data_IF_213501698326
#
_entry.id   IF_213501698326
#
_cell.length_a   1.000
_cell.length_b   1.000
_cell.length_c   1.000
_cell.angle_alpha   90.00
_cell.angle_beta   90.00
_cell.angle_gamma   90.00
#
_symmetry.space_group_name_H-M   'P 1'
#
loop_
_entity.id
_entity.type
_entity.pdbx_description
1 polymer ?
#
# COMPACT_ATOMS: atom_id res chain seq x y z
N UNK A 1 -22.21 -28.60 -3.18
CA UNK A 1 -21.04 -27.45 -3.45
C UNK A 1 -20.81 -27.14 -1.91
N UNK A 2 -19.32 -26.98 -1.62
CA UNK A 2 -18.48 -26.75 -0.38
C UNK A 2 -18.94 -24.91 -0.31
N UNK A 3 -19.80 -24.91 0.55
CA UNK A 3 -20.16 -23.50 1.83
C UNK A 3 -18.76 -23.24 1.88
N UNK A 4 -18.11 -22.30 1.06
CA UNK A 4 -16.70 -21.42 1.40
C UNK A 4 -16.77 -20.44 2.02
N UNK A 5 -16.84 -20.07 3.30
CA UNK A 5 -17.01 -18.67 4.46
C UNK A 5 -16.74 -17.19 3.22
N UNK A 6 -15.92 -17.76 2.39
CA UNK A 6 -15.07 -16.48 1.67
C UNK A 6 -14.69 -17.30 0.25
N UNK A 7 -14.72 -16.75 -0.96
CA UNK A 7 -13.88 -17.21 -2.08
C UNK A 7 -12.10 -17.10 -2.17
N UNK A 8 -11.78 -17.85 -2.98
CA UNK A 8 -10.61 -17.91 -3.25
C UNK A 8 -9.77 -16.60 -3.58
N UNK A 9 -10.88 -16.12 -4.70
CA UNK A 9 -10.58 -14.52 -5.07
C UNK A 9 -10.06 -13.65 -3.72
N UNK A 10 -11.51 -13.24 -2.98
CA UNK A 10 -11.47 -12.82 -1.58
C UNK A 10 -10.30 -13.21 -0.83
N UNK A 11 -9.85 -13.92 -0.47
CA UNK A 11 -8.75 -13.92 0.31
C UNK A 11 -7.55 -13.35 -0.21
N UNK A 12 -7.31 -13.97 -1.70
CA UNK A 12 -6.07 -13.57 -2.24
C UNK A 12 -6.21 -12.07 -2.38
N UNK A 13 -7.14 -10.90 -2.55
CA UNK A 13 -7.39 -9.70 -2.22
C UNK A 13 -7.26 -9.31 -0.97
N UNK A 14 -7.37 -9.33 -0.04
CA UNK A 14 -7.53 -9.88 1.95
C UNK A 14 -5.52 -9.74 1.93
N UNK A 15 -4.94 -10.76 1.09
CA UNK A 15 -3.85 -11.24 1.90
C UNK A 15 -2.79 -9.80 0.79
N UNK A 16 -3.23 -9.84 -0.55
CA UNK A 16 -2.56 -8.62 -1.18
C UNK A 16 -3.05 -7.34 -0.40
N UNK A 17 -3.42 -6.77 0.10
CA UNK A 17 -4.03 -5.66 1.01
C UNK A 17 -3.15 -5.75 2.41
N UNK A 18 -3.47 -6.63 2.87
CA UNK A 18 -2.18 -6.78 3.89
C UNK A 18 -0.90 -6.90 4.04
N UNK A 19 -0.32 -7.25 2.83
CA UNK A 19 0.95 -7.26 1.79
C UNK A 19 1.19 -5.82 2.04
N UNK A 20 0.50 -4.97 1.39
CA UNK A 20 0.84 -3.40 0.90
C UNK A 20 1.05 -2.70 2.15
N UNK A 21 -0.34 -3.09 2.93
CA UNK A 21 -0.14 -2.11 4.28
C UNK A 21 1.01 -2.74 5.42
N UNK A 22 1.69 -3.84 5.74
CA UNK A 22 2.19 -4.18 6.43
C UNK A 22 4.15 -4.03 5.93
N UNK A 23 4.30 -3.72 4.00
CA UNK A 23 4.99 -3.41 3.98
C UNK A 23 5.49 -1.75 3.82
N UNK A 24 4.74 -0.75 3.67
CA UNK A 24 4.57 -0.01 3.60
C UNK A 24 5.09 0.64 5.23
N UNK A 25 4.15 -0.21 6.10
CA UNK A 25 4.66 0.09 7.63
C UNK A 25 5.85 -0.24 7.86
N UNK A 26 6.42 -1.68 7.17
CA UNK A 26 7.95 -1.92 7.86
C UNK A 26 8.60 -0.42 7.28
N UNK A 27 8.74 -0.26 5.99
CA UNK A 27 9.89 0.57 5.51
C UNK A 27 9.57 1.81 6.03
N UNK A 28 8.24 2.62 6.93
CA UNK A 28 8.26 3.72 7.61
C UNK A 28 8.87 3.31 8.52
N UNK A 29 8.40 2.41 9.47
CA UNK A 29 9.38 2.07 11.00
C UNK A 29 10.86 2.04 10.89
N UNK A 30 11.37 0.98 9.64
CA UNK A 30 12.77 1.20 9.28
C UNK A 30 13.77 2.80 9.30
N UNK A 31 12.98 3.49 8.37
CA UNK A 31 13.11 4.46 8.33
C UNK A 31 13.34 5.65 9.68
N UNK A 32 12.61 5.23 10.51
CA UNK A 32 12.42 6.05 11.63
C UNK A 32 12.93 5.56 13.08
N UNK A 33 13.38 3.90 12.60
CA UNK A 33 14.59 3.75 13.60
C UNK A 33 15.55 3.99 12.47
N UNK A 34 16.22 4.38 11.67
CA UNK A 34 17.65 4.92 11.22
C UNK A 34 17.47 6.47 11.72
N UNK A 35 16.36 7.46 11.63
CA UNK A 35 16.45 8.61 12.01
C UNK A 35 16.86 8.82 13.52
N UNK A 36 16.33 7.45 14.29
CA UNK A 36 16.59 8.01 15.98
C UNK A 36 17.94 7.62 16.05
N UNK A 37 18.61 6.94 15.13
CA UNK A 37 20.11 6.35 15.12
C UNK A 37 20.92 7.80 14.36
N UNK A 38 20.35 8.61 14.18
CA UNK A 38 21.04 10.12 13.79
C UNK A 38 21.33 9.98 11.92
N UNK A 39 20.85 8.71 11.55
CA UNK A 39 20.96 8.48 9.38
C UNK A 39 19.55 8.91 8.87
N UNK A 40 19.64 10.14 8.92
CA UNK A 40 18.27 10.84 8.00
C UNK A 40 18.58 10.94 6.37
N UNK A 41 17.67 9.91 5.78
CA UNK A 41 17.56 9.50 4.61
C UNK A 41 16.71 10.11 3.89
N UNK A 42 15.76 11.02 4.68
CA UNK A 42 14.83 12.08 4.30
C UNK A 42 14.69 12.93 5.02
N UNK A 43 14.62 14.76 4.76
CA UNK A 43 14.39 14.98 5.65
C UNK A 43 13.00 15.41 5.99
N UNK A 44 11.88 15.53 5.01
CA UNK A 44 10.49 15.68 5.79
C UNK A 44 9.87 14.20 5.05
N UNK A 45 9.78 13.39 6.26
CA UNK A 45 8.78 11.95 5.80
C UNK A 45 7.53 12.32 5.82
N UNK A 46 7.16 13.35 6.15
CA UNK A 46 5.45 13.60 5.97
C UNK A 46 5.58 13.77 4.27
N UNK A 47 6.26 14.96 3.70
CA UNK A 47 6.48 15.24 2.20
C UNK A 47 6.60 14.30 1.77
N UNK A 48 7.29 12.60 2.14
CA UNK A 48 7.52 11.61 1.37
C UNK A 48 6.65 11.10 0.77
N UNK A 49 5.53 10.90 2.35
CA UNK A 49 4.55 10.39 2.23
C UNK A 49 3.61 10.61 1.43
N UNK A 50 3.42 12.57 1.38
CA UNK A 50 2.80 12.97 0.63
C UNK A 50 2.46 12.49 -1.17
N UNK A 51 3.77 12.88 -1.47
CA UNK A 51 4.41 12.25 -2.75
C UNK A 51 4.19 11.00 -3.11
N UNK A 52 4.25 10.39 -2.30
CA UNK A 52 3.84 8.55 -2.47
C UNK A 52 2.17 8.30 -2.50
N UNK A 53 1.31 9.39 -1.82
CA UNK A 53 0.06 8.98 -1.64
C UNK A 53 -0.67 9.69 -3.46
N UNK A 54 0.38 10.25 -3.51
CA UNK A 54 -0.43 10.99 -5.11
C UNK A 54 0.08 9.80 -5.88
N UNK A 55 1.67 9.51 -6.25
CA UNK A 55 1.36 8.94 -6.83
C UNK A 55 0.90 7.43 -6.51
N UNK A 56 0.73 6.60 -5.42
CA UNK A 56 -0.39 5.29 -5.23
C UNK A 56 -1.81 5.60 -6.07
N UNK A 57 -2.39 6.82 -5.42
CA UNK A 57 -3.39 7.16 -6.59
C UNK A 57 -3.55 7.42 -8.19
N UNK A 58 -2.83 7.90 -8.28
CA UNK A 58 -2.63 7.57 -9.62
C UNK A 58 -2.25 6.77 -10.71
N UNK A 59 -1.27 5.41 -9.94
CA UNK A 59 -1.66 4.06 -10.38
C UNK A 59 -2.55 3.43 -9.56
N UNK A 60 -3.27 3.98 -8.79
CA UNK A 60 -4.74 3.21 -8.70
C UNK A 60 -5.80 3.20 -9.74
N UNK A 61 -5.53 4.47 -10.09
CA UNK A 61 -6.60 5.20 -11.98
C UNK A 61 -6.12 4.41 -12.65
N UNK A 62 -4.68 4.98 -12.99
CA UNK A 62 -4.01 3.90 -14.07
C UNK A 62 -4.63 2.28 -14.19
N UNK A 63 -3.95 1.82 -13.26
CA UNK A 63 -4.62 0.46 -13.34
C UNK A 63 -6.14 0.02 -13.42
N UNK A 64 -6.63 0.77 -12.87
CA UNK A 64 -8.76 0.34 -13.13
C UNK A 64 -8.97 0.54 -14.62
N UNK A 65 -8.27 1.62 -14.85
CA UNK A 65 -8.48 1.86 -15.94
C UNK A 65 -7.94 0.40 -17.58
N UNK A 66 -6.49 0.04 -17.07
CA UNK A 66 -5.98 -1.23 -18.06
C UNK A 66 -6.62 -2.92 -17.44
N UNK A 67 -6.99 -3.01 -16.14
CA UNK A 67 -7.97 -3.84 -15.19
C UNK A 67 -9.67 -4.29 -16.49
N UNK A 68 -9.91 -3.15 -17.41
CA UNK A 68 -10.97 -3.64 -17.79
C UNK A 68 -10.02 -4.85 -19.07
N UNK A 69 -9.11 -4.59 -19.71
CA UNK A 69 -8.54 -5.48 -20.54
C UNK A 69 -7.47 -6.79 -19.84
N UNK A 70 -7.15 -7.15 -18.72
CA UNK A 70 -6.29 -7.72 -18.18
C UNK A 70 -6.88 -8.66 -17.04
N UNK A 71 -7.35 -9.47 -16.49
CA UNK A 71 -8.33 -10.03 -15.28
C UNK A 71 -7.11 -10.69 -14.61
N UNK A 72 -5.78 -11.18 -14.49
CA UNK A 72 -4.42 -10.81 -13.48
C UNK A 72 -3.90 -9.44 -12.89
N UNK A 73 -4.73 -8.58 -13.21
CA UNK A 73 -4.15 -7.18 -12.57
C UNK A 73 -4.61 -7.51 -11.08
N UNK A 74 -6.24 -8.03 -11.09
CA UNK A 74 -7.06 -8.08 -9.73
C UNK A 74 -6.42 -8.08 -8.06
N UNK A 75 -5.14 -8.46 -8.02
CA UNK A 75 -4.56 -8.39 -7.01
C UNK A 75 -3.88 -7.32 -6.95
N UNK A 76 -3.40 -6.63 -7.63
CA UNK A 76 -2.45 -5.33 -7.85
C UNK A 76 -3.63 -4.26 -7.08
N UNK A 77 -4.46 -4.11 -7.43
CA UNK A 77 -5.62 -2.73 -6.85
C UNK A 77 -5.32 -2.77 -5.48
N UNK A 78 -6.00 -4.39 -5.29
CA UNK A 78 -6.21 -4.11 -3.33
C UNK A 78 -4.23 -4.37 -2.65
N UNK A 79 -3.41 -4.83 -3.49
CA UNK A 79 -1.87 -4.39 -2.85
C UNK A 79 -1.92 -2.89 -2.74
N UNK A 80 -1.87 -2.05 -3.65
CA UNK A 80 -1.80 -0.80 -3.59
C UNK A 80 -2.86 -0.05 -2.61
N UNK A 81 -4.11 -0.12 -2.35
CA UNK A 81 -5.15 0.00 -0.77
C UNK A 81 -4.46 -0.15 0.12
N UNK A 82 -3.94 -0.99 -0.14
CA UNK A 82 -3.42 -1.30 1.53
C UNK A 82 -2.04 -0.33 1.56
N UNK A 83 -1.06 -0.02 0.65
CA UNK A 83 -0.15 1.07 0.86
C UNK A 83 -0.32 2.11 0.59
N UNK A 84 -1.70 2.40 0.46
CA UNK A 84 -2.19 3.90 0.36
C UNK A 84 -2.27 4.33 2.06
N UNK A 85 -3.61 3.08 2.76
CA UNK A 85 -3.79 3.19 3.90
C UNK A 85 -3.03 3.11 4.98
N UNK A 86 -1.72 2.77 4.96
CA UNK A 86 -0.50 3.02 5.72
C UNK A 86 0.25 4.20 5.38
N UNK A 87 -0.01 4.60 4.35
CA UNK A 87 0.75 5.96 3.58
C UNK A 87 -0.38 7.25 4.45
N UNK A 88 -1.48 7.33 4.72
CA UNK A 88 -2.15 7.99 4.94
C UNK A 88 -2.12 7.95 6.55
N UNK A 89 -1.86 6.61 7.07
CA UNK A 89 -1.15 6.76 8.42
C UNK A 89 -0.56 7.44 8.84
N UNK A 90 0.93 7.51 8.22
CA UNK A 90 2.27 7.93 8.56
C UNK A 90 1.62 9.49 8.18
N UNK A 91 1.32 10.16 7.36
CA UNK A 91 0.65 11.69 7.26
C UNK A 91 0.02 12.14 7.95
N UNK A 92 -0.90 11.30 8.94
CA UNK A 92 -1.15 12.11 9.84
C UNK A 92 -0.30 11.78 11.57
N UNK A 93 0.63 10.96 11.35
CA UNK A 93 1.08 10.76 12.55
C UNK A 93 2.38 11.15 12.00
N UNK A 94 3.36 11.50 11.45
CA UNK A 94 4.14 12.58 11.45
C UNK A 94 4.35 13.88 10.98
#
# INVERSE_FOLDING_TARGET
MKNEIMSKADVRGFTSLFLGLAGYSIFMFYLLAKRSKGVNYFDDLSSLNDNVSYLICFLIFIVSKFFKENKNIANFVPLLVGILLSVMFFIVVL
#
